data_IF_949882943005
#
_entry.id   IF_949882943005
#
_cell.length_a   1.000
_cell.length_b   1.000
_cell.length_c   1.000
_cell.angle_alpha   90.00
_cell.angle_beta   90.00
_cell.angle_gamma   90.00
#
_symmetry.space_group_name_H-M   'P 1'
#
loop_
_entity.id
_entity.type
_entity.pdbx_description
1 polymer ?
#
# COMPACT_ATOMS: atom_id res chain seq x y z
N UNK A 1 -19.20 -20.69 -9.69
CA UNK A 1 -18.27 -21.83 -10.92
C UNK A 1 -17.90 -21.17 -11.78
N UNK A 2 -16.75 -21.02 -11.77
CA UNK A 2 -16.05 -20.20 -12.41
C UNK A 2 -15.65 -20.58 -13.95
N UNK A 3 -16.26 -20.18 -15.03
CA UNK A 3 -16.60 -20.34 -16.25
C UNK A 3 -14.92 -20.75 -16.68
N UNK A 4 -14.81 -21.90 -17.41
CA UNK A 4 -13.76 -21.98 -18.38
C UNK A 4 -13.38 -21.24 -19.02
N UNK A 5 -12.14 -20.37 -19.63
CA UNK A 5 -12.61 -19.77 -20.49
C UNK A 5 -11.67 -20.20 -21.87
N UNK A 6 -12.24 -19.95 -23.14
CA UNK A 6 -11.60 -20.58 -24.14
C UNK A 6 -10.11 -20.50 -23.93
N UNK A 7 -9.75 -19.49 -23.59
CA UNK A 7 -8.29 -18.98 -22.87
C UNK A 7 -7.45 -20.22 -22.01
N UNK A 8 -8.15 -20.68 -20.87
CA UNK A 8 -7.76 -21.66 -19.94
C UNK A 8 -7.84 -23.00 -21.05
N UNK A 9 -8.83 -23.05 -21.71
CA UNK A 9 -9.24 -24.42 -22.56
C UNK A 9 -7.73 -25.12 -23.31
N UNK A 10 -7.70 -23.73 -24.09
CA UNK A 10 -6.09 -23.64 -24.49
C UNK A 10 -4.76 -23.77 -24.13
N UNK A 11 -5.05 -23.13 -22.86
CA UNK A 11 -3.91 -23.49 -22.38
C UNK A 11 -3.47 -24.97 -21.70
N UNK A 12 -4.71 -25.26 -21.24
CA UNK A 12 -4.27 -26.44 -20.99
C UNK A 12 -4.25 -27.61 -21.53
N UNK A 13 -4.92 -27.83 -23.06
CA UNK A 13 -4.61 -28.47 -23.82
C UNK A 13 -2.87 -28.43 -24.82
N UNK A 14 -2.41 -27.56 -24.70
CA UNK A 14 -0.94 -27.01 -25.12
C UNK A 14 -0.51 -27.85 -24.58
N UNK A 15 -0.84 -28.03 -23.25
CA UNK A 15 0.25 -28.91 -21.92
C UNK A 15 -0.52 -30.08 -21.64
N UNK A 16 -1.30 -30.93 -22.64
CA UNK A 16 -1.45 -31.83 -22.10
C UNK A 16 -2.35 -31.97 -21.43
N UNK A 17 -2.91 -31.03 -20.56
CA UNK A 17 -4.01 -31.24 -19.18
C UNK A 17 -5.60 -31.02 -19.66
N UNK A 18 -6.62 -31.69 -18.91
CA UNK A 18 -7.93 -31.72 -19.26
C UNK A 18 -8.64 -30.52 -18.42
N UNK A 19 -9.00 -29.42 -19.61
CA UNK A 19 -9.78 -28.51 -19.09
C UNK A 19 -10.22 -27.95 -18.03
N UNK A 20 -10.62 -28.96 -16.75
CA UNK A 20 -10.70 -28.54 -15.78
C UNK A 20 -10.90 -28.06 -14.45
N UNK A 21 -11.88 -28.13 -13.58
CA UNK A 21 -11.30 -27.05 -12.19
C UNK A 21 -11.79 -27.79 -11.16
N UNK A 22 -11.68 -28.07 -9.89
CA UNK A 22 -11.83 -28.91 -8.63
C UNK A 22 -11.85 -27.86 -7.84
N UNK A 23 -12.73 -28.19 -6.70
CA UNK A 23 -12.61 -27.65 -5.08
C UNK A 23 -11.60 -28.10 -4.44
N UNK A 24 -10.30 -28.25 -3.61
CA UNK A 24 -9.63 -28.72 -2.70
C UNK A 24 -10.65 -28.53 -1.47
N UNK A 25 -10.29 -29.66 -0.19
CA UNK A 25 -10.70 -29.62 0.89
C UNK A 25 -10.77 -28.41 1.36
N UNK A 26 -10.23 -27.25 0.99
CA UNK A 26 -10.32 -25.35 1.71
C UNK A 26 -10.97 -25.10 0.79
N UNK A 27 -11.40 -25.36 0.00
CA UNK A 27 -12.79 -24.59 -0.78
C UNK A 27 -11.89 -23.59 -2.15
N UNK A 28 -10.69 -24.08 -2.22
CA UNK A 28 -9.54 -23.69 -3.14
C UNK A 28 -9.69 -24.54 -4.84
N UNK A 29 -9.88 -23.76 -5.50
CA UNK A 29 -10.09 -23.81 -7.35
C UNK A 29 -8.41 -24.72 -7.39
N UNK A 30 -8.70 -25.93 -8.10
CA UNK A 30 -7.29 -26.21 -8.69
C UNK A 30 -7.34 -27.47 -9.84
N UNK A 31 -6.51 -27.60 -10.63
CA UNK A 31 -6.71 -28.70 -11.99
C UNK A 31 -6.24 -30.06 -10.77
N UNK A 32 -7.07 -31.20 -11.32
CA UNK A 32 -6.90 -32.20 -10.41
C UNK A 32 -5.51 -33.06 -10.99
N UNK A 33 -4.62 -33.00 -12.14
CA UNK A 33 -3.96 -33.54 -12.69
C UNK A 33 -3.05 -32.95 -11.61
N UNK A 34 -2.51 -32.03 -11.57
CA UNK A 34 -1.71 -30.92 -10.20
C UNK A 34 -1.76 -31.23 -8.80
N UNK A 35 -1.05 -31.39 -8.08
CA UNK A 35 -1.04 -31.78 -6.73
C UNK A 35 -1.19 -29.67 -6.71
N UNK A 36 -2.08 -29.56 -5.72
CA UNK A 36 -2.44 -28.03 -5.81
C UNK A 36 -2.82 -27.30 -6.46
N UNK A 37 -2.83 -25.54 -6.50
CA UNK A 37 -3.46 -24.72 -7.25
C UNK A 37 -2.39 -24.82 -8.69
N UNK A 38 -1.23 -25.33 -9.42
CA UNK A 38 0.07 -25.29 -9.80
C UNK A 38 -0.61 -24.89 -11.62
N UNK A 39 -1.92 -25.45 -12.04
CA UNK A 39 -2.18 -25.14 -13.86
C UNK A 39 -3.02 -23.78 -13.10
N UNK A 40 -3.52 -23.60 -12.38
CA UNK A 40 -4.68 -22.18 -12.26
C UNK A 40 -3.87 -21.36 -11.94
N UNK A 41 -2.79 -21.08 -10.75
CA UNK A 41 -1.66 -20.39 -10.54
C UNK A 41 -0.65 -19.63 -11.94
N UNK A 42 -0.47 -21.00 -12.34
CA UNK A 42 0.25 -20.57 -13.75
C UNK A 42 -0.21 -20.43 -14.76
N UNK A 43 -1.63 -20.59 -15.36
CA UNK A 43 -2.80 -19.94 -16.31
C UNK A 43 -2.60 -18.69 -15.79
N UNK A 44 -3.15 -18.10 -14.75
CA UNK A 44 -3.07 -16.59 -14.10
C UNK A 44 -1.55 -16.17 -14.15
N UNK A 45 -0.82 -16.04 -13.92
CA UNK A 45 0.69 -16.21 -14.08
C UNK A 45 0.98 -15.71 -15.57
N UNK A 46 0.89 -16.36 -16.32
CA UNK A 46 1.38 -16.37 -17.51
C UNK A 46 0.57 -15.29 -18.48
N UNK A 47 -0.80 -15.28 -18.00
CA UNK A 47 -1.95 -13.79 -18.41
C UNK A 47 -1.68 -12.67 -17.52
N UNK A 48 -0.55 -12.71 -16.61
CA UNK A 48 -0.54 -11.38 -15.65
C UNK A 48 0.76 -11.06 -16.56
N UNK A 49 1.68 -11.82 -16.98
CA UNK A 49 2.87 -11.58 -17.40
C UNK A 49 3.14 -11.04 -18.88
N UNK A 50 2.12 -11.89 -19.72
CA UNK A 50 2.31 -11.35 -20.86
C UNK A 50 1.16 -9.98 -21.30
N UNK A 51 0.63 -9.26 -20.25
CA UNK A 51 0.68 -7.86 -20.30
C UNK A 51 1.13 -7.31 -18.78
N UNK A 52 1.92 -7.33 -18.08
CA UNK A 52 2.64 -6.42 -17.34
C UNK A 52 4.18 -6.49 -17.70
N UNK A 53 4.65 -5.17 -17.41
CA UNK A 53 5.84 -4.72 -17.80
C UNK A 53 6.71 -5.07 -16.06
N UNK A 54 7.50 -5.95 -16.27
CA UNK A 54 8.53 -5.59 -15.00
C UNK A 54 9.12 -4.58 -15.00
N UNK A 55 9.22 -4.17 -13.63
CA UNK A 55 10.56 -3.23 -13.41
C UNK A 55 11.26 -3.95 -11.97
N UNK A 56 12.81 -2.95 -12.23
CA UNK A 56 13.74 -3.39 -10.61
C UNK A 56 13.51 -2.09 -10.27
N UNK A 57 13.72 -1.98 -9.32
CA UNK A 57 13.79 0.06 -8.72
C UNK A 57 14.98 -0.02 -8.64
N UNK A 58 16.01 -0.89 -8.59
CA UNK A 58 17.45 -0.81 -8.59
C UNK A 58 18.11 -0.37 -9.58
N UNK A 59 17.87 -1.04 -11.16
CA UNK A 59 17.67 -0.65 -12.07
C UNK A 59 16.99 0.03 -13.33
N UNK A 60 15.98 1.00 -12.51
CA UNK A 60 15.50 1.81 -12.79
C UNK A 60 15.35 3.21 -12.81
N UNK A 61 16.44 4.06 -13.37
CA UNK A 61 16.39 5.28 -13.29
C UNK A 61 15.26 6.16 -13.39
N UNK A 62 14.39 6.71 -12.31
CA UNK A 62 13.28 7.82 -12.38
C UNK A 62 13.88 8.81 -11.81
N UNK A 63 14.17 9.97 -12.63
CA UNK A 63 14.95 11.17 -12.49
C UNK A 63 14.20 11.88 -13.63
N UNK A 64 14.62 13.57 -13.60
CA UNK A 64 14.56 14.34 -14.40
C UNK A 64 14.30 14.19 -15.95
N UNK A 65 15.08 13.22 -16.54
CA UNK A 65 15.68 12.62 -18.15
C UNK A 65 14.40 11.83 -18.11
N UNK A 66 13.89 11.02 -17.27
CA UNK A 66 12.19 9.84 -18.13
C UNK A 66 10.82 10.37 -17.59
N UNK A 67 11.02 11.35 -16.00
CA UNK A 67 9.78 11.59 -15.61
C UNK A 67 9.43 12.59 -15.37
N UNK A 68 8.40 13.59 -14.93
CA UNK A 68 7.82 14.63 -14.91
C UNK A 68 8.13 15.24 -13.36
N UNK A 69 8.73 16.28 -13.14
CA UNK A 69 8.75 16.74 -11.91
C UNK A 69 7.33 17.29 -11.06
N UNK A 70 7.27 17.02 -10.13
CA UNK A 70 5.72 17.25 -9.10
C UNK A 70 5.95 17.93 -7.69
N UNK A 71 5.25 18.73 -7.27
CA UNK A 71 5.52 19.38 -6.06
C UNK A 71 4.20 18.43 -5.09
N UNK A 72 4.43 18.34 -3.94
CA UNK A 72 3.41 17.98 -2.90
C UNK A 72 2.60 19.20 -2.76
N UNK A 73 1.18 18.55 -2.42
CA UNK A 73 0.15 19.79 -2.40
C UNK A 73 0.38 20.25 -0.74
N UNK A 74 -0.02 20.99 -0.29
CA UNK A 74 0.58 21.53 1.25
C UNK A 74 -1.43 21.24 1.82
N UNK A 75 -1.74 19.93 1.75
CA UNK A 75 -3.14 19.32 2.13
C UNK A 75 -2.65 19.50 3.79
N UNK A 76 -4.06 19.92 4.43
CA UNK A 76 -4.13 18.94 5.41
C UNK A 76 -4.62 18.02 6.03
N UNK A 77 -3.49 17.16 7.07
CA UNK A 77 -3.48 15.88 7.30
C UNK A 77 -3.92 15.87 8.93
N UNK A 78 -4.11 14.46 9.37
CA UNK A 78 -4.59 14.44 10.40
C UNK A 78 -3.51 14.05 11.80
N UNK A 79 -2.87 14.16 12.84
CA UNK A 79 -2.34 13.53 13.21
C UNK A 79 -2.63 13.42 15.07
N UNK A 80 -2.41 12.22 15.97
CA UNK A 80 -2.64 11.92 17.36
C UNK A 80 -1.63 11.34 17.49
N UNK A 81 -1.20 11.83 19.07
CA UNK A 81 0.05 11.27 19.55
C UNK A 81 -0.66 9.90 20.34
N UNK A 82 -0.04 8.76 20.48
CA UNK A 82 -0.42 7.34 20.94
C UNK A 82 -0.54 7.41 21.94
N UNK A 83 -0.01 8.11 22.70
CA UNK A 83 -0.08 8.11 24.45
C UNK A 83 -1.22 8.94 24.84
N UNK A 84 -1.89 9.79 23.92
CA UNK A 84 -3.12 10.23 24.10
C UNK A 84 -3.94 9.25 24.05
N UNK A 85 -4.19 8.43 23.53
CA UNK A 85 -5.19 7.23 23.46
C UNK A 85 -5.11 6.06 24.26
N UNK A 86 -3.77 5.60 24.80
CA UNK A 86 -3.55 4.51 25.71
C UNK A 86 -2.44 5.05 26.10
N UNK A 87 -1.85 4.02 27.66
CA UNK A 87 -0.64 4.25 28.25
C UNK A 87 0.25 3.72 27.94
N UNK A 88 1.49 3.88 27.74
CA UNK A 88 2.75 3.48 27.39
C UNK A 88 2.91 2.17 27.57
N UNK A 89 3.38 1.28 26.60
CA UNK A 89 3.59 -0.04 27.06
C UNK A 89 2.21 -0.91 26.41
N UNK A 90 1.15 -0.20 26.23
CA UNK A 90 0.34 -0.90 25.34
C UNK A 90 0.27 -1.75 24.20
N UNK A 91 0.12 -3.04 24.05
CA UNK A 91 0.29 -3.37 22.87
C UNK A 91 -0.95 -3.49 21.97
N UNK A 92 -0.91 -2.50 20.67
CA UNK A 92 -2.55 -2.42 20.50
C UNK A 92 -1.84 -2.60 18.59
N UNK A 93 -3.42 -3.31 17.95
CA UNK A 93 -3.02 -3.08 16.26
C UNK A 93 -4.05 -1.93 15.76
N UNK A 94 -3.04 -1.36 15.03
CA UNK A 94 -3.48 -0.25 14.26
C UNK A 94 -3.82 -0.78 12.97
N UNK A 95 -5.14 -0.72 12.45
CA UNK A 95 -5.76 -0.96 11.22
C UNK A 95 -5.31 0.28 10.42
N UNK A 96 -4.92 -0.16 8.99
CA UNK A 96 -4.02 0.82 7.94
C UNK A 96 -4.23 0.12 6.53
N UNK A 97 -4.14 1.23 5.59
CA UNK A 97 -4.53 1.26 3.78
C UNK A 97 -4.15 -0.19 3.69
N UNK A 98 -2.72 -1.01 4.14
CA UNK A 98 -1.72 -1.55 3.65
C UNK A 98 -2.20 -3.08 5.04
N UNK A 99 -3.11 -3.00 5.79
CA UNK A 99 -3.32 -4.16 6.51
C UNK A 99 -3.32 -3.80 8.18
N UNK A 100 -3.04 -4.74 8.75
CA UNK A 100 -3.30 -4.37 10.26
C UNK A 100 -1.90 -4.41 10.92
N UNK A 101 -1.36 -4.05 11.89
CA UNK A 101 0.19 -3.33 12.16
C UNK A 101 -0.23 -3.45 13.57
N UNK A 102 0.75 -4.46 14.21
CA UNK A 102 1.33 -4.99 15.43
C UNK A 102 2.13 -3.91 15.92
N UNK A 103 2.06 -3.07 17.36
CA UNK A 103 2.66 -2.55 17.53
C UNK A 103 2.47 -1.91 19.41
N UNK A 104 3.34 -1.67 20.15
CA UNK A 104 3.32 -1.22 21.79
C UNK A 104 3.22 0.41 21.41
N UNK A 105 2.66 0.94 22.22
CA UNK A 105 2.79 2.18 22.41
C UNK A 105 3.60 2.57 23.13
N UNK A 106 4.40 3.68 22.80
CA UNK A 106 6.03 4.72 23.08
C UNK A 106 6.02 5.72 23.15
N UNK A 107 5.96 6.63 24.42
CA UNK A 107 6.08 8.49 23.99
C UNK A 107 7.02 8.86 23.41
N UNK A 108 6.48 9.45 22.60
CA UNK A 108 6.96 10.27 21.61
C UNK A 108 6.70 9.64 20.23
N UNK A 109 6.02 8.96 20.18
CA UNK A 109 5.22 8.10 18.61
C UNK A 109 4.04 9.13 17.99
N UNK A 110 4.01 9.71 17.06
CA UNK A 110 2.71 10.32 16.61
C UNK A 110 2.92 9.30 15.20
N UNK A 111 1.02 9.62 15.41
CA UNK A 111 0.56 8.53 14.35
C UNK A 111 0.09 10.03 12.79
N UNK A 112 0.28 9.61 12.07
CA UNK A 112 0.41 11.19 10.94
C UNK A 112 -1.02 10.31 9.95
N UNK A 113 -1.86 10.72 9.79
CA UNK A 113 -3.01 10.32 9.38
C UNK A 113 -3.67 11.17 8.02
N UNK A 114 -3.53 10.01 6.49
CA UNK A 114 -3.92 10.78 5.68
C UNK A 114 -5.42 11.14 5.10
N UNK A 115 -5.74 12.30 4.33
CA UNK A 115 -6.58 12.69 4.05
C UNK A 115 -7.64 10.89 3.78
N UNK A 116 -7.03 10.51 3.08
CA UNK A 116 -8.13 8.92 2.76
C UNK A 116 -7.47 7.71 3.82
N UNK A 117 -7.36 8.24 5.07
CA UNK A 117 -7.47 7.37 6.19
C UNK A 117 -5.73 6.57 5.80
N UNK A 118 -5.09 6.86 5.13
CA UNK A 118 -3.44 6.05 5.40
C UNK A 118 -2.55 6.77 6.80
N UNK A 119 -2.40 5.37 7.26
CA UNK A 119 -1.62 6.01 8.71
C UNK A 119 -0.02 5.53 8.59
N UNK A 120 0.65 6.27 9.37
CA UNK A 120 2.21 6.60 9.16
C UNK A 120 2.57 6.91 10.27
N UNK A 121 3.80 6.16 10.92
CA UNK A 121 4.27 6.00 12.31
C UNK A 121 5.59 6.87 11.91
N UNK A 122 5.19 8.26 12.50
CA UNK A 122 6.95 9.19 12.92
C UNK A 122 7.17 9.02 14.45
N UNK A 123 8.31 9.29 14.43
CA UNK A 123 8.80 9.88 15.81
C UNK A 123 9.08 11.22 16.19
N UNK A 124 8.23 11.70 16.97
CA UNK A 124 7.93 13.08 17.76
C UNK A 124 8.50 14.19 16.74
N UNK A 125 9.81 14.10 16.97
CA UNK A 125 11.33 14.91 16.62
C UNK A 125 10.80 15.09 14.70
N UNK A 126 10.56 13.90 14.07
CA UNK A 126 11.01 14.06 12.72
C UNK A 126 9.21 14.34 12.36
N UNK A 127 8.33 14.48 12.83
CA UNK A 127 7.16 14.81 12.60
C UNK A 127 7.23 15.92 13.02
N UNK A 128 7.73 16.65 14.04
CA UNK A 128 8.01 18.52 14.14
C UNK A 128 8.39 19.02 13.25
N UNK A 129 9.84 18.37 12.56
CA UNK A 129 10.28 18.74 11.66
C UNK A 129 9.64 18.92 10.29
N UNK A 130 8.88 18.30 10.15
CA UNK A 130 8.35 18.02 8.43
C UNK A 130 6.81 18.39 8.67
N UNK A 131 6.20 18.73 9.75
CA UNK A 131 4.45 19.01 10.03
C UNK A 131 4.80 20.87 10.43
N UNK A 132 3.43 21.73 9.95
CA UNK A 132 2.88 22.55 11.12
C UNK A 132 1.92 21.85 11.98
N UNK A 133 1.74 21.86 12.87
CA UNK A 133 0.43 21.34 13.81
C UNK A 133 -0.56 22.89 14.38
N UNK A 134 -1.56 22.10 14.46
CA UNK A 134 -2.65 22.61 14.56
C UNK A 134 -3.64 22.22 15.20
N UNK A 135 -3.42 22.28 16.99
CA UNK A 135 -3.76 20.95 17.87
C UNK A 135 -5.46 21.58 17.76
N UNK A 136 -5.59 23.02 17.79
CA UNK A 136 -7.22 23.23 17.61
C UNK A 136 -8.72 22.95 16.87
N UNK A 137 -7.41 22.67 15.85
CA UNK A 137 -8.28 22.33 14.27
C UNK A 137 -8.90 20.71 14.40
N UNK A 138 -10.31 20.32 13.72
CA UNK A 138 -10.76 19.23 14.08
C UNK A 138 -9.99 18.63 12.68
N UNK A 139 -9.26 17.25 12.55
CA UNK A 139 -9.18 16.36 10.96
C UNK A 139 -10.33 15.90 10.91
N UNK A 140 -10.89 15.80 9.08
CA UNK A 140 -12.23 15.23 9.04
C UNK A 140 -11.28 14.09 7.76
N UNK A 141 -11.52 12.69 8.37
CA UNK A 141 -11.24 11.98 7.01
C UNK A 141 -12.89 12.10 5.75
N UNK A 142 -12.02 12.50 4.41
CA UNK A 142 -13.62 12.72 3.24
C UNK A 142 -12.73 11.34 2.75
N UNK A 143 -13.87 10.83 1.86
CA UNK A 143 -13.83 9.85 0.90
C UNK A 143 -13.36 8.48 1.28
N UNK A 144 -13.23 8.17 2.50
CA UNK A 144 -12.87 7.20 3.08
C UNK A 144 -13.41 5.77 2.93
N UNK A 145 -12.95 4.30 2.59
CA UNK A 145 -13.55 3.46 2.73
C UNK A 145 -13.54 2.70 3.84
N UNK A 146 -12.54 3.30 4.96
CA UNK A 146 -12.58 2.81 6.09
C UNK A 146 -12.14 3.72 6.88
N UNK A 147 -12.40 4.27 8.32
CA UNK A 147 -11.63 5.20 9.37
C UNK A 147 -10.74 3.76 9.93
N UNK A 148 -9.16 3.97 10.08
CA UNK A 148 -8.30 3.73 10.95
C UNK A 148 -9.10 3.84 12.50
N UNK A 149 -8.36 2.45 12.87
CA UNK A 149 -8.79 1.90 14.21
C UNK A 149 -7.44 1.59 15.33
N UNK A 150 -7.98 2.24 15.96
CA UNK A 150 -6.76 1.14 17.00
C UNK A 150 -7.37 0.08 17.94
N UNK A 151 -6.69 -0.80 18.21
CA UNK A 151 -7.35 -1.94 19.00
C UNK A 151 -6.34 -1.96 20.12
N UNK A 152 -6.67 -1.98 21.49
CA UNK A 152 -5.95 -2.49 22.47
C UNK A 152 -5.97 -4.67 22.54
N UNK A 153 -4.67 -5.37 22.57
CA UNK A 153 -4.55 -6.20 22.00
C UNK A 153 -4.88 -6.90 23.47
N UNK A 154 -4.80 -6.12 24.86
CA UNK A 154 -4.71 -6.86 26.19
C UNK A 154 -6.71 -6.74 26.74
N UNK A 155 -7.46 -5.97 26.19
CA UNK A 155 -8.77 -6.33 26.62
C UNK A 155 -9.61 -6.35 25.31
N UNK A 156 -9.28 -5.40 24.16
CA UNK A 156 -9.70 -5.91 22.92
C UNK A 156 -10.08 -4.45 22.60
N UNK A 157 -10.24 -3.57 23.22
CA UNK A 157 -11.38 -2.17 23.01
C UNK A 157 -10.51 -1.97 22.08
N UNK A 158 -11.52 -1.15 20.89
CA UNK A 158 -11.28 -0.60 20.15
C UNK A 158 -11.29 0.92 20.17
N UNK A 159 -10.73 2.31 19.54
CA UNK A 159 -10.76 3.38 19.09
C UNK A 159 -10.54 3.45 17.88
N UNK A 160 -11.84 4.23 17.50
CA UNK A 160 -11.79 5.32 16.15
C UNK A 160 -11.03 6.57 16.81
N UNK A 161 -9.59 7.19 16.04
CA UNK A 161 -9.08 8.28 16.38
C UNK A 161 -9.77 9.32 15.93
N UNK A 162 -10.58 9.43 15.50
CA UNK A 162 -11.43 10.42 14.55
C UNK A 162 -11.91 11.97 15.54
N UNK A 163 -11.59 11.64 17.02
CA UNK A 163 -12.32 12.61 18.09
C UNK A 163 -10.95 13.22 18.55
N UNK A 164 -10.38 12.32 18.38
CA UNK A 164 -8.67 12.82 18.86
C UNK A 164 -7.76 13.38 17.85
N UNK A 165 -7.88 13.21 16.32
CA UNK A 165 -7.36 13.63 15.72
C UNK A 165 -7.40 15.39 15.33
N UNK A 166 -6.00 15.18 15.41
CA UNK A 166 -5.73 16.92 15.13
C UNK A 166 -4.86 17.32 13.86
N UNK A 167 -5.08 18.72 13.59
CA UNK A 167 -4.73 18.77 12.05
C UNK A 167 -3.06 19.21 12.19
N UNK A 168 -2.60 18.60 10.90
CA UNK A 168 -1.13 19.23 11.03
C UNK A 168 -0.87 19.69 9.27
N UNK A 169 -0.14 20.50 9.19
CA UNK A 169 0.08 21.08 7.34
C UNK A 169 1.50 20.42 7.10
N UNK A 170 1.81 19.69 5.93
CA UNK A 170 3.34 19.24 5.74
C UNK A 170 4.13 20.54 5.47
N UNK A 171 5.51 20.66 6.12
CA UNK A 171 6.39 21.99 5.53
C UNK A 171 7.42 21.66 4.45
N UNK A 172 7.32 22.56 3.61
CA UNK A 172 8.68 22.50 2.74
C UNK A 172 7.66 22.39 1.62
N UNK A 173 8.43 22.10 0.48
CA UNK A 173 7.90 21.87 -0.99
C UNK A 173 8.94 20.42 -0.95
N UNK A 174 7.70 19.19 -1.37
CA UNK A 174 8.44 18.42 -1.56
C UNK A 174 8.50 18.05 -3.07
N UNK A 175 9.84 17.51 -3.13
CA UNK A 175 9.48 17.22 -5.11
C UNK A 175 9.39 16.16 -5.20
N UNK A 176 9.06 15.50 -6.11
CA UNK A 176 9.12 14.06 -6.62
C UNK A 176 9.05 14.05 -8.23
N UNK A 177 10.09 12.87 -8.25
CA UNK A 177 9.86 12.66 -10.28
C UNK A 177 8.86 11.33 -10.11
N UNK A 178 7.98 11.65 -11.08
CA UNK A 178 6.86 10.93 -11.55
C UNK A 178 6.64 10.58 -13.04
N UNK A 179 5.95 9.42 -13.38
CA UNK A 179 5.95 8.71 -14.28
C UNK A 179 4.47 8.03 -14.16
N UNK A 180 3.63 8.12 -15.09
CA UNK A 180 2.30 7.54 -15.14
C UNK A 180 2.46 6.37 -15.90
N UNK A 181 1.95 5.66 -15.58
CA UNK A 181 1.95 4.10 -15.97
C UNK A 181 0.78 3.59 -17.42
N UNK A 182 1.59 3.48 -18.14
CA UNK A 182 0.97 3.18 -19.56
C UNK A 182 0.23 1.79 -19.43
N UNK A 183 0.84 1.19 -18.90
CA UNK A 183 0.28 -0.38 -18.94
C UNK A 183 0.92 -0.81 -17.34
N UNK A 184 0.33 -2.20 -16.95
CA UNK A 184 0.49 -2.87 -16.03
C UNK A 184 1.92 -3.20 -15.88
N UNK A 185 2.01 -3.04 -14.09
CA UNK A 185 3.35 -2.91 -13.88
C UNK A 185 3.49 -3.85 -12.85
N UNK A 186 4.35 -4.97 -12.41
CA UNK A 186 5.03 -5.12 -11.46
C UNK A 186 6.68 -4.72 -11.02
N UNK A 187 6.60 -4.12 -9.87
CA UNK A 187 7.80 -3.27 -9.46
C UNK A 187 8.35 -4.30 -8.29
N UNK A 188 9.87 -4.56 -8.57
CA UNK A 188 10.49 -5.74 -7.53
C UNK A 188 11.40 -4.36 -7.01
N UNK A 189 11.34 -4.94 -5.65
CA UNK A 189 12.16 -3.75 -4.47
C UNK A 189 12.93 -4.54 -3.96
N UNK A 190 13.91 -4.38 -2.66
CA UNK A 190 14.78 -4.96 -2.01
C UNK A 190 14.05 -4.34 -0.90
N UNK A 191 13.32 -4.82 0.61
CA UNK A 191 13.09 -4.28 1.44
C UNK A 191 13.54 -5.24 2.91
N UNK A 192 14.38 -4.78 3.93
CA UNK A 192 15.05 -5.25 4.58
C UNK A 192 15.86 -6.90 4.32
N UNK A 193 16.69 -6.65 2.78
CA UNK A 193 16.94 -8.04 2.77
C UNK A 193 16.16 -9.17 1.72
N UNK A 194 14.74 -8.47 1.91
CA UNK A 194 13.71 -9.48 0.98
C UNK A 194 13.17 -8.94 -0.32
N UNK A 195 13.49 -9.37 -0.96
CA UNK A 195 12.65 -9.60 -2.69
C UNK A 195 11.18 -8.98 -2.54
N UNK A 196 10.49 -8.07 -2.47
CA UNK A 196 9.28 -7.59 -2.52
C UNK A 196 8.69 -7.17 -3.75
N UNK A 197 7.28 -7.38 -4.26
CA UNK A 197 6.60 -6.72 -5.27
C UNK A 197 5.69 -5.93 -5.06
N UNK A 198 5.35 -5.02 -5.66
CA UNK A 198 3.82 -4.09 -5.85
C UNK A 198 3.43 -4.20 -7.29
N UNK A 199 2.30 -3.75 -7.29
CA UNK A 199 1.63 -3.86 -8.93
C UNK A 199 1.36 -2.57 -8.98
N UNK A 200 1.33 -2.13 -10.05
CA UNK A 200 1.03 -0.84 -9.99
C UNK A 200 0.23 -1.29 -11.65
N UNK A 201 -1.48 -0.38 -11.49
CA UNK A 201 -2.35 -0.68 -12.98
C UNK A 201 -1.73 0.45 -13.97
N UNK A 202 -2.36 0.32 -14.90
CA UNK A 202 -2.57 1.68 -15.81
C UNK A 202 -3.10 2.82 -15.80
N UNK A 203 -2.43 4.09 -15.70
CA UNK A 203 -2.91 5.21 -14.96
C UNK A 203 -2.26 5.39 -13.51
N UNK A 204 -1.88 4.68 -12.87
CA UNK A 204 -0.89 4.80 -11.40
C UNK A 204 0.46 5.31 -11.91
N UNK A 205 1.03 5.40 -10.93
CA UNK A 205 2.37 6.52 -10.89
C UNK A 205 3.36 5.38 -10.36
N UNK A 206 4.67 5.66 -11.65
CA UNK A 206 5.77 5.14 -10.63
C UNK A 206 6.37 6.08 -10.27
N UNK A 207 6.89 6.37 -8.79
CA UNK A 207 6.87 7.65 -8.20
C UNK A 207 8.40 7.56 -7.63
N UNK A 208 9.64 8.11 -7.66
CA UNK A 208 10.91 8.36 -6.60
C UNK A 208 10.61 9.84 -6.59
N UNK A 209 11.67 9.71 -4.90
CA UNK A 209 11.44 10.34 -3.85
C UNK A 209 12.62 11.48 -4.17
N UNK A 210 12.94 13.04 -4.55
CA UNK A 210 14.50 13.52 -4.52
C UNK A 210 14.90 13.42 -3.34
N UNK A 211 14.60 13.17 -1.93
CA UNK A 211 15.02 12.99 -0.60
C UNK A 211 15.92 11.45 -0.29
N UNK A 212 15.14 10.77 -0.96
CA UNK A 212 15.43 9.42 -1.03
C UNK A 212 15.69 8.72 -2.31
N UNK A 213 17.36 8.53 -2.76
CA UNK A 213 17.77 7.99 -4.13
C UNK A 213 17.41 6.84 -3.71
N UNK A 214 17.18 6.54 -5.32
CA UNK A 214 16.42 5.00 -5.25
C UNK A 214 15.79 3.85 -4.64
N UNK A 215 14.13 4.75 -4.11
CA UNK A 215 13.43 4.31 -3.25
C UNK A 215 12.21 4.62 -4.53
N UNK A 216 12.01 4.27 -5.93
CA UNK A 216 10.99 3.97 -6.54
C UNK A 216 9.85 3.07 -6.13
N UNK A 217 8.90 3.59 -6.24
CA UNK A 217 7.50 2.64 -5.40
C UNK A 217 5.95 3.26 -6.68
N UNK A 218 5.30 2.47 -6.10
CA UNK A 218 3.97 2.59 -7.37
C UNK A 218 3.10 3.63 -6.48
N UNK A 219 2.32 4.86 -6.97
CA UNK A 219 1.24 5.04 -6.23
C UNK A 219 0.40 5.50 -6.95
N UNK A 220 -0.89 4.37 -6.29
CA UNK A 220 -2.16 4.47 -7.01
C UNK A 220 -2.64 6.44 -7.82
N UNK A 221 -3.59 6.21 -8.68
CA UNK A 221 -3.29 7.47 -9.56
C UNK A 221 -4.42 8.59 -8.86
N UNK A 222 -5.55 8.05 -7.73
CA UNK A 222 -6.49 8.67 -6.85
C UNK A 222 -5.53 9.63 -6.02
N UNK A 223 -4.56 8.94 -5.15
CA UNK A 223 -3.49 9.62 -4.70
C UNK A 223 -2.38 10.51 -4.50
N UNK A 224 -2.20 10.15 -5.84
CA UNK A 224 -1.39 10.95 -6.94
C UNK A 224 -1.86 12.24 -7.15
N UNK A 225 -3.28 12.40 -7.74
CA UNK A 225 -3.78 13.53 -8.18
C UNK A 225 -4.40 14.22 -7.17
N UNK A 226 -4.82 13.86 -6.14
CA UNK A 226 -5.02 14.62 -4.90
C UNK A 226 -4.04 15.79 -4.64
#
# INVERSE_FOLDING_TARGET
>A
MPLLTKEYTKFCQERNFEPRMEFDDEGKWEHPSLSGVKAVLSYRFEQYMNNTDIIYAKEYPLDQKNANTYYRRKIPWGYVHVSELYEDGTPITVRTLWGDVDTVVEKGIVLTIGPRGGVYFRKEKAFEEQFYMYPDWKFQLKDVEYSPTFRNQDDGTTIEPVDHIHVCIPKGKRTIYAKKLEHKVKLFQEKNGEHVYTLGREGDYLVNSTEQQNQIYVMQRKVFEE
#
